data_IF_031203839481
#
_entry.id   IF_031203839481
#
_cell.length_a   1.000
_cell.length_b   1.000
_cell.length_c   1.000
_cell.angle_alpha   90.00
_cell.angle_beta   90.00
_cell.angle_gamma   90.00
#
_symmetry.space_group_name_H-M   'P 1'
#
loop_
_entity.id
_entity.type
_entity.pdbx_description
1 polymer ?
#
# COMPACT_ATOMS: atom_id res chain seq x y z
N UNK A 1 -10.13 -9.86 -16.31
CA UNK A 1 -8.34 -10.73 -16.23
C UNK A 1 -8.22 -11.12 -14.65
N UNK A 2 -8.10 -10.43 -13.75
CA UNK A 2 -7.93 -10.71 -12.51
C UNK A 2 -8.35 -11.80 -11.65
N UNK A 3 -10.32 -11.60 -12.07
CA UNK A 3 -11.01 -13.09 -11.94
C UNK A 3 -10.88 -14.61 -12.08
N UNK A 4 -9.93 -14.54 -13.11
CA UNK A 4 -9.28 -16.16 -13.06
C UNK A 4 -8.33 -16.47 -12.84
N UNK A 5 -7.08 -15.97 -11.70
CA UNK A 5 -5.85 -16.10 -11.72
C UNK A 5 -6.01 -17.27 -10.25
N UNK A 6 -5.15 -17.88 -10.93
CA UNK A 6 -5.55 -18.98 -9.47
C UNK A 6 -4.21 -18.55 -8.27
N UNK A 7 -4.43 -19.26 -7.11
CA UNK A 7 -3.89 -18.93 -5.89
C UNK A 7 -1.98 -19.05 -6.31
N UNK A 8 -1.91 -19.65 -7.08
CA UNK A 8 -0.19 -19.46 -7.89
C UNK A 8 0.41 -18.12 -8.22
N UNK A 9 -0.98 -17.94 -9.38
CA UNK A 9 -1.32 -16.72 -10.54
C UNK A 9 -1.08 -15.57 -9.93
N UNK A 10 -1.84 -16.00 -8.38
CA UNK A 10 -1.91 -14.58 -7.63
C UNK A 10 -0.90 -14.09 -6.63
N UNK A 11 0.02 -15.26 -6.19
CA UNK A 11 1.02 -15.16 -5.47
C UNK A 11 2.18 -14.65 -6.77
N UNK A 12 1.98 -14.80 -7.59
CA UNK A 12 3.12 -14.40 -8.89
C UNK A 12 3.04 -13.02 -9.02
N UNK A 13 1.29 -12.97 -8.88
CA UNK A 13 0.61 -10.87 -9.21
C UNK A 13 1.12 -10.00 -8.19
N UNK A 14 1.29 -10.74 -6.85
CA UNK A 14 1.68 -9.71 -5.62
C UNK A 14 3.62 -9.42 -6.05
N UNK A 15 3.97 -10.83 -5.90
CA UNK A 15 5.59 -10.44 -5.95
C UNK A 15 5.60 -9.49 -7.59
N UNK A 16 4.91 -9.32 -8.28
CA UNK A 16 5.52 -8.27 -9.69
C UNK A 16 4.78 -6.76 -9.09
N UNK A 17 4.22 -7.18 -8.29
CA UNK A 17 3.63 -5.92 -7.70
C UNK A 17 4.46 -4.85 -6.86
N UNK A 18 5.38 -5.84 -6.40
CA UNK A 18 6.33 -5.14 -5.59
C UNK A 18 7.60 -4.65 -6.15
N UNK A 19 7.58 -5.02 -7.34
CA UNK A 19 8.49 -4.40 -8.49
C UNK A 19 8.78 -2.98 -8.39
N UNK A 20 7.41 -2.58 -9.21
CA UNK A 20 7.70 -1.00 -9.39
C UNK A 20 7.73 -0.27 -7.90
N UNK A 21 7.62 -0.76 -6.89
CA UNK A 21 7.93 0.06 -5.73
C UNK A 21 9.33 -0.02 -5.46
N UNK A 22 10.37 -0.94 -6.36
CA UNK A 22 11.74 -0.58 -5.81
C UNK A 22 12.20 -0.90 -4.87
N UNK A 23 11.34 -2.55 -3.78
CA UNK A 23 11.70 -2.46 -2.78
C UNK A 23 11.86 -3.88 -2.26
N UNK A 24 12.38 -4.66 -3.86
CA UNK A 24 13.04 -5.99 -3.10
C UNK A 24 14.32 -5.93 -4.03
N UNK A 25 15.18 -6.52 -3.96
CA UNK A 25 16.27 -6.54 -5.15
C UNK A 25 16.40 -7.76 -6.06
N UNK A 26 16.98 -7.60 -7.64
CA UNK A 26 17.01 -8.19 -8.47
C UNK A 26 17.29 -9.55 -7.99
N UNK A 27 18.47 -10.14 -7.12
CA UNK A 27 18.75 -11.64 -6.62
C UNK A 27 17.49 -11.81 -6.19
N UNK A 28 16.32 -11.34 -5.27
CA UNK A 28 15.23 -12.00 -5.05
C UNK A 28 14.38 -12.38 -5.54
N UNK A 29 14.60 -11.83 -6.49
CA UNK A 29 13.36 -11.74 -8.15
C UNK A 29 14.09 -13.04 -8.80
N UNK A 30 15.04 -13.44 -8.94
CA UNK A 30 16.10 -14.45 -9.63
C UNK A 30 16.10 -15.46 -8.81
N UNK A 31 15.68 -15.78 -7.31
CA UNK A 31 15.82 -16.59 -6.86
C UNK A 31 14.37 -17.15 -6.54
N UNK A 32 13.40 -15.73 -6.38
CA UNK A 32 11.39 -16.05 -6.97
C UNK A 32 11.58 -17.16 -8.35
N UNK A 33 12.39 -16.54 -9.27
CA UNK A 33 11.80 -17.66 -10.54
C UNK A 33 12.35 -18.24 -10.58
N UNK A 34 13.66 -19.01 -10.17
CA UNK A 34 14.38 -19.67 -10.00
C UNK A 34 14.19 -21.00 -9.70
N UNK A 35 13.48 -20.82 -8.20
CA UNK A 35 13.02 -21.48 -6.89
C UNK A 35 12.64 -23.11 -7.71
N UNK A 36 12.48 -23.61 -8.45
CA UNK A 36 11.55 -25.17 -8.78
C UNK A 36 10.36 -25.03 -8.24
N UNK A 37 9.60 -24.48 -7.40
CA UNK A 37 8.55 -24.12 -6.04
C UNK A 37 7.60 -23.67 -6.49
N UNK A 38 6.18 -23.95 -7.00
CA UNK A 38 5.14 -23.07 -6.97
C UNK A 38 5.11 -21.59 -6.64
N UNK A 39 4.69 -20.58 -7.08
CA UNK A 39 4.94 -18.95 -6.45
C UNK A 39 4.63 -18.95 -5.20
N UNK A 40 2.99 -19.83 -4.85
CA UNK A 40 2.52 -19.68 -3.50
C UNK A 40 3.51 -20.02 -2.55
N UNK A 41 4.21 -21.28 -2.60
CA UNK A 41 4.99 -21.95 -1.57
C UNK A 41 6.37 -20.91 -1.09
N UNK A 42 7.39 -20.67 -2.63
CA UNK A 42 8.02 -19.79 -2.13
C UNK A 42 7.23 -17.70 -1.39
N UNK A 43 6.69 -17.43 -1.99
CA UNK A 43 5.75 -16.19 -0.98
C UNK A 43 5.61 -16.88 0.30
N UNK A 44 4.82 -17.75 0.65
CA UNK A 44 4.66 -17.44 1.78
C UNK A 44 5.94 -17.95 2.61
N UNK A 45 6.96 -18.82 2.16
CA UNK A 45 8.14 -18.59 2.95
C UNK A 45 9.02 -17.46 2.64
N UNK A 46 8.98 -16.41 2.02
CA UNK A 46 9.90 -15.46 1.94
C UNK A 46 9.92 -14.34 3.01
N UNK A 47 8.54 -13.81 3.40
CA UNK A 47 8.22 -13.15 4.52
C UNK A 47 8.50 -12.10 3.76
N UNK A 48 7.80 -11.72 2.56
CA UNK A 48 7.60 -10.02 1.74
C UNK A 48 7.29 -9.21 2.54
N UNK A 49 6.35 -9.40 3.46
CA UNK A 49 6.29 -8.35 3.92
C UNK A 49 7.19 -7.43 5.12
N UNK A 50 8.41 -8.13 4.80
CA UNK A 50 10.12 -7.50 5.43
C UNK A 50 10.17 -6.57 4.96
N UNK A 51 9.93 -5.96 3.80
CA UNK A 51 10.96 -5.11 2.49
C UNK A 51 9.67 -3.80 2.47
N UNK A 52 8.89 -3.91 3.47
CA UNK A 52 7.75 -3.08 3.48
C UNK A 52 8.43 -2.34 5.00
N UNK A 53 9.48 -2.01 5.30
CA UNK A 53 9.99 -1.80 6.10
C UNK A 53 9.69 0.41 6.38
N UNK A 54 9.94 0.62 8.07
CA UNK A 54 9.31 2.40 7.75
C UNK A 54 10.68 2.72 6.48
N UNK A 55 11.81 2.73 6.58
CA UNK A 55 12.64 3.13 5.98
C UNK A 55 12.42 3.11 4.12
N UNK A 56 12.40 1.68 3.83
CA UNK A 56 11.47 1.38 2.38
C UNK A 56 10.84 2.47 2.56
N UNK A 57 9.90 2.16 3.17
CA UNK A 57 8.03 2.92 2.67
C UNK A 57 8.39 4.67 2.51
N UNK A 58 9.12 5.21 3.68
CA UNK A 58 9.96 6.40 3.23
C UNK A 58 9.89 6.97 1.99
N UNK A 59 10.89 6.12 1.36
CA UNK A 59 11.47 6.28 0.09
C UNK A 59 10.34 6.23 -0.85
N UNK A 60 9.11 5.69 -1.07
CA UNK A 60 7.97 5.39 -1.75
C UNK A 60 7.95 6.46 -2.04
N UNK A 61 7.25 7.27 -3.31
CA UNK A 61 6.39 8.50 -3.66
C UNK A 61 5.22 8.33 -2.95
N UNK A 62 4.47 9.42 -3.14
CA UNK A 62 2.66 9.25 -2.52
C UNK A 62 2.13 8.75 -3.27
N UNK A 63 2.41 8.20 -5.32
CA UNK A 63 2.03 8.15 -5.93
C UNK A 63 2.07 6.40 -5.85
N UNK A 64 3.22 6.34 -5.94
CA UNK A 64 3.41 4.31 -5.87
C UNK A 64 2.60 4.08 -4.45
N UNK A 65 3.07 4.58 -3.46
CA UNK A 65 2.10 4.03 -2.05
C UNK A 65 0.49 4.09 -2.79
N UNK A 66 0.07 5.41 -3.12
CA UNK A 66 -2.06 4.91 -3.32
C UNK A 66 -1.78 4.25 -4.52
N UNK A 67 -1.07 4.08 -5.30
CA UNK A 67 -1.35 2.95 -6.87
C UNK A 67 -1.10 1.41 -6.03
N UNK A 68 -0.86 1.45 -5.41
CA UNK A 68 -0.20 -0.07 -4.51
C UNK A 68 -1.46 -0.37 -3.51
N UNK A 69 -1.92 0.39 -2.84
CA UNK A 69 -2.86 0.31 -1.99
C UNK A 69 -4.20 0.35 -3.05
N UNK A 70 -4.56 0.60 -3.67
CA UNK A 70 -6.11 0.87 -4.83
C UNK A 70 -5.61 -0.97 -5.64
N UNK A 71 -4.83 -1.13 -5.82
CA UNK A 71 -4.33 -2.80 -6.69
C UNK A 71 -4.62 -3.62 -5.37
N UNK A 72 -4.23 -3.38 -4.34
CA UNK A 72 -4.72 -3.99 -3.12
C UNK A 72 -6.01 -4.12 -2.78
N UNK A 73 -7.06 -2.98 -2.95
CA UNK A 73 -8.02 -2.78 -2.98
C UNK A 73 -9.09 -3.77 -3.86
N UNK A 74 -8.48 -3.33 -5.10
CA UNK A 74 -8.95 -4.01 -6.51
C UNK A 74 -9.27 -5.96 -6.30
N UNK A 75 -8.34 -5.95 -5.76
CA UNK A 75 -8.01 -7.37 -5.39
C UNK A 75 -8.93 -8.50 -4.19
N UNK A 76 -9.06 -7.25 -3.49
CA UNK A 76 -9.91 -7.61 -2.64
C UNK A 76 -11.37 -7.82 -3.05
N UNK A 77 -12.06 -6.86 -3.80
CA UNK A 77 -12.99 -6.94 -4.24
C UNK A 77 -13.26 -7.84 -5.36
N UNK A 78 -11.99 -8.25 -6.43
CA UNK A 78 -12.19 -8.83 -7.32
C UNK A 78 -12.11 -10.60 -7.26
N UNK A 79 -11.45 -10.84 -5.85
CA UNK A 79 -10.89 -12.40 -5.39
C UNK A 79 -11.94 -12.21 -4.36
N UNK A 80 -12.58 -13.99 -4.27
CA UNK A 80 -13.54 -14.54 -2.83
C UNK A 80 -12.17 -14.78 -1.99
N UNK A 81 -13.10 -14.64 -0.88
CA UNK A 81 -12.07 -15.46 0.28
C UNK A 81 -11.40 -16.67 0.48
N UNK A 82 -11.60 -17.60 -0.51
CA UNK A 82 -10.74 -18.61 -0.29
C UNK A 82 -8.95 -18.34 -1.41
N UNK A 83 -9.41 -17.53 -2.37
CA UNK A 83 -8.06 -17.18 -3.13
C UNK A 83 -7.23 -15.67 -2.43
N UNK A 84 -7.87 -14.89 -1.74
CA UNK A 84 -7.29 -14.24 -0.67
C UNK A 84 -6.88 -14.37 0.55
N UNK A 85 -7.25 -15.42 1.45
CA UNK A 85 -7.10 -16.14 2.38
C UNK A 85 -5.21 -16.16 2.91
N UNK A 86 -4.73 -16.87 1.76
CA UNK A 86 -3.13 -17.43 1.82
C UNK A 86 -2.21 -16.15 2.02
N UNK A 87 -2.99 -14.81 1.65
CA UNK A 87 -1.97 -13.62 1.42
C UNK A 87 -2.32 -12.39 2.38
N UNK A 88 -3.30 -12.95 3.12
CA UNK A 88 -4.48 -11.83 3.89
C UNK A 88 -2.80 -11.16 5.09
N UNK A 89 -2.29 -11.75 5.76
CA UNK A 89 -1.58 -11.16 6.72
C UNK A 89 -0.14 -10.52 5.77
N UNK A 90 0.04 -10.75 4.71
CA UNK A 90 0.79 -9.79 3.96
C UNK A 90 -0.07 -8.75 3.17
N UNK A 91 -1.13 -8.31 2.92
CA UNK A 91 -1.82 -7.87 2.35
C UNK A 91 -2.53 -6.45 3.72
N UNK A 92 -2.70 -6.95 4.79
CA UNK A 92 -3.31 -6.50 5.97
C UNK A 92 -1.90 -5.81 6.59
N UNK A 93 -0.54 -6.25 6.56
CA UNK A 93 0.76 -5.77 7.01
C UNK A 93 1.40 -5.24 6.13
N UNK A 94 0.93 -4.90 4.62
CA UNK A 94 1.16 -3.66 3.89
C UNK A 94 0.60 -2.57 3.85
N UNK A 95 -0.70 -2.97 4.08
CA UNK A 95 -1.68 -1.42 4.11
C UNK A 95 -1.53 -0.71 5.64
N UNK A 96 -1.66 -1.81 6.55
CA UNK A 96 -1.26 -0.80 8.29
C UNK A 96 0.07 -0.30 8.31
N UNK A 97 1.07 -0.72 7.36
CA UNK A 97 2.49 0.03 7.39
C UNK A 97 2.42 1.03 6.17
N UNK A 98 1.58 1.13 5.13
CA UNK A 98 1.67 2.33 4.24
C UNK A 98 0.72 3.38 5.12
N UNK A 99 -0.25 2.98 5.65
CA UNK A 99 -1.35 4.29 6.08
C UNK A 99 -0.64 4.77 7.74
N UNK A 100 0.31 3.67 8.12
CA UNK A 100 0.80 5.02 9.30
C UNK A 100 2.30 5.87 9.06
N UNK A 101 2.15 5.62 7.77
CA UNK A 101 3.35 6.62 6.99
C UNK A 101 2.28 8.02 5.89
N UNK A 102 1.24 7.92 6.17
CA UNK A 102 0.49 9.08 6.03
C UNK A 102 -0.02 9.80 6.96
N UNK A 103 -0.02 9.52 7.98
CA UNK A 103 -0.13 10.27 9.46
C UNK A 103 0.08 11.87 9.14
N UNK A 104 -0.16 12.89 8.77
CA UNK A 104 0.74 14.37 8.84
C UNK A 104 1.65 14.17 10.20
N UNK A 105 2.94 14.27 10.45
CA UNK A 105 3.35 14.82 10.73
C UNK A 105 2.78 16.13 11.71
N UNK A 106 2.20 15.92 12.74
CA UNK A 106 1.35 16.92 13.73
C UNK A 106 2.71 17.64 14.24
N UNK A 107 3.79 17.51 14.15
CA UNK A 107 5.02 18.54 14.13
C UNK A 107 5.25 19.82 13.34
N UNK A 108 4.56 19.68 12.09
CA UNK A 108 5.39 20.26 11.18
C UNK A 108 4.34 21.57 10.82
N UNK A 109 3.28 21.64 11.87
CA UNK A 109 2.07 22.54 11.79
C UNK A 109 2.25 23.87 12.97
N UNK A 110 3.47 23.79 13.35
CA UNK A 110 4.44 24.64 14.39
C UNK A 110 5.26 25.93 13.88
N UNK A 111 5.02 26.21 12.58
CA UNK A 111 5.74 27.24 11.95
C UNK A 111 5.53 27.55 10.53
N UNK A 112 4.30 28.12 10.60
CA UNK A 112 3.61 28.81 9.76
C UNK A 112 3.60 30.45 10.61
N UNK A 113 4.11 30.82 10.83
CA UNK A 113 4.14 32.48 11.05
C UNK A 113 4.98 33.15 10.24
N UNK A 114 4.14 34.34 9.50
CA UNK A 114 4.53 35.18 8.68
C UNK A 114 4.65 34.88 7.30
N UNK A 115 3.88 35.89 6.35
CA UNK A 115 3.90 36.39 5.33
C UNK A 115 4.26 35.59 4.24
N UNK A 116 3.57 35.23 3.18
CA UNK A 116 3.19 36.00 2.07
C UNK A 116 1.52 35.30 1.44
N UNK A 117 0.37 36.34 0.96
CA UNK A 117 -0.26 36.01 -0.23
C UNK A 117 0.18 34.95 -1.54
N UNK A 118 -0.69 34.32 -1.58
CA UNK A 118 -1.22 34.43 -2.59
C UNK A 118 -1.63 33.24 -3.27
N UNK A 119 -3.30 32.74 -3.40
CA UNK A 119 -3.88 31.70 -4.28
C UNK A 119 -3.46 30.54 -4.47
N UNK A 120 -4.69 29.42 -3.77
CA UNK A 120 -4.81 28.30 -4.16
C UNK A 120 -5.57 27.73 -3.09
N UNK A 121 -6.92 28.42 -2.60
CA UNK A 121 -6.77 27.52 -1.29
C UNK A 121 -8.44 26.94 -1.52
N UNK A 122 -8.60 26.26 -2.54
CA UNK A 122 -10.43 25.46 -2.62
C UNK A 122 -10.46 24.18 -2.60
N UNK A 123 -9.66 23.15 -2.49
CA UNK A 123 -10.10 21.77 -2.70
C UNK A 123 -8.84 21.34 -0.97
N UNK A 124 -8.55 21.95 -0.44
CA UNK A 124 -8.01 21.18 1.30
C UNK A 124 -9.23 22.21 2.07
N UNK A 125 -9.93 23.02 2.21
CA UNK A 125 -10.91 23.76 2.62
C UNK A 125 -12.09 22.70 2.71
N UNK A 126 -12.48 22.31 1.32
CA UNK A 126 -13.72 21.29 1.40
C UNK A 126 -13.30 19.86 2.18
N UNK A 127 -12.57 19.31 2.02
CA UNK A 127 -12.34 18.19 2.90
C UNK A 127 -12.07 18.42 4.18
N UNK A 128 -11.93 19.03 4.85
CA UNK A 128 -11.85 19.43 6.18
C UNK A 128 -13.28 20.00 6.68
N UNK A 129 -13.60 20.79 5.89
CA UNK A 129 -15.87 20.79 6.06
C UNK A 129 -16.48 19.65 6.46
N UNK A 130 -16.43 18.88 5.14
CA UNK A 130 -16.65 17.21 5.03
C UNK A 130 -16.39 16.58 6.72
N UNK A 131 -15.15 16.48 6.83
CA UNK A 131 -14.60 15.57 8.06
C UNK A 131 -15.46 16.34 9.51
N UNK A 132 -15.64 17.99 10.10
CA UNK A 132 -16.08 18.17 10.74
C UNK A 132 -18.03 18.16 11.03
N UNK A 133 -18.42 17.91 9.43
CA UNK A 133 -19.83 17.68 9.87
C UNK A 133 -19.86 15.72 9.89
N UNK A 134 -19.52 15.44 9.21
CA UNK A 134 -19.30 13.58 10.35
C UNK A 134 -19.27 13.06 11.47
N UNK A 135 -18.58 14.09 12.17
CA UNK A 135 -18.25 14.27 13.89
C UNK A 135 -19.54 15.00 14.53
N UNK A 136 -20.32 15.40 14.19
CA UNK A 136 -21.34 16.03 13.95
C UNK A 136 -22.94 14.95 14.12
N UNK A 137 -22.72 14.31 13.45
CA UNK A 137 -23.48 13.29 13.83
C UNK A 137 -23.76 12.11 14.20
N UNK A 138 -22.62 12.26 14.93
CA UNK A 138 -22.38 10.88 16.11
C UNK A 138 -22.95 11.65 17.75
N UNK A 139 -23.68 12.63 17.72
CA UNK A 139 -24.33 13.61 18.78
C UNK A 139 -25.75 13.30 18.57
#
# INVERSE_FOLDING_TARGET
FAEQLDVNELALFFTLLMKPLNIISEETMDLFWSSGKSFLDYFQKSNFLKYFDVDTISTLSREKKSGFLHVIQDILEVFDEFHVLPFLDFRMGCVVRLLVNYAPNIDEERNIDKETVSTNHNQASTYMKQFKELRSLCL
#
